data_IF_670883453896
#
_entry.id   IF_670883453896
#
_cell.length_a   1.000
_cell.length_b   1.000
_cell.length_c   1.000
_cell.angle_alpha   90.00
_cell.angle_beta   90.00
_cell.angle_gamma   90.00
#
_symmetry.space_group_name_H-M   'P 1'
#
loop_
_entity.id
_entity.type
_entity.pdbx_description
1 polymer ?
#
# COMPACT_ATOMS: atom_id res chain seq x y z
N UNK A 1 -4.71 -13.35 28.35
CA UNK A 1 -3.51 -13.97 26.78
C UNK A 1 -2.81 -13.48 27.20
N UNK A 2 -1.28 -14.98 26.66
CA UNK A 2 0.10 -14.63 27.46
C UNK A 2 0.80 -14.46 26.48
N UNK A 3 1.55 -13.44 25.77
CA UNK A 3 2.84 -12.79 24.34
C UNK A 3 3.61 -13.37 24.77
N UNK A 4 4.16 -14.47 23.75
CA UNK A 4 5.96 -14.07 23.89
C UNK A 4 6.70 -13.05 23.29
N UNK A 5 7.36 -12.09 23.87
CA UNK A 5 7.61 -11.00 23.74
C UNK A 5 9.34 -11.41 23.72
N UNK A 6 10.40 -10.66 22.46
CA UNK A 6 12.13 -10.32 22.92
C UNK A 6 11.63 -8.84 23.12
N UNK A 7 12.52 -8.48 24.28
CA UNK A 7 12.36 -6.97 24.93
C UNK A 7 13.90 -6.22 23.80
N UNK A 8 13.39 -5.01 23.51
CA UNK A 8 14.62 -4.34 23.24
C UNK A 8 15.89 -4.79 23.42
N UNK A 9 17.06 -4.47 22.57
CA UNK A 9 18.39 -4.78 22.53
C UNK A 9 18.94 -6.95 23.50
N UNK A 10 17.57 -7.25 23.20
CA UNK A 10 17.69 -9.05 23.56
C UNK A 10 17.28 -9.94 22.99
N UNK A 11 18.16 -11.11 23.07
CA UNK A 11 17.66 -12.47 22.40
C UNK A 11 16.54 -12.99 23.34
N UNK A 12 16.22 -12.76 24.19
CA UNK A 12 16.07 -14.06 24.96
C UNK A 12 14.22 -13.62 24.91
N UNK A 13 13.67 -14.67 24.78
CA UNK A 13 11.87 -14.66 24.59
C UNK A 13 11.55 -14.67 26.22
N UNK A 14 10.55 -13.72 26.05
CA UNK A 14 9.43 -14.20 28.01
C UNK A 14 8.46 -14.00 27.83
N UNK A 15 7.58 -15.00 28.49
CA UNK A 15 6.49 -14.42 28.36
C UNK A 15 6.28 -13.43 29.21
N UNK A 16 4.88 -12.63 28.34
CA UNK A 16 3.86 -11.86 29.37
C UNK A 16 2.64 -11.57 29.52
N UNK A 17 2.01 -11.92 30.55
CA UNK A 17 0.58 -11.99 30.49
C UNK A 17 0.15 -9.86 30.32
N UNK A 18 -0.55 -10.04 29.56
CA UNK A 18 -1.51 -9.26 29.00
C UNK A 18 -2.56 -8.85 29.14
N UNK A 19 -3.56 -7.99 29.85
CA UNK A 19 -4.88 -7.63 29.80
C UNK A 19 -5.18 -7.38 28.69
N UNK A 20 -6.73 -7.97 28.05
CA UNK A 20 -7.02 -7.51 27.18
C UNK A 20 -8.26 -6.15 27.75
N UNK A 21 -8.43 -5.09 26.89
CA UNK A 21 -9.25 -4.41 27.13
C UNK A 21 -10.70 -4.45 26.06
N UNK A 22 -11.77 -3.75 26.49
CA UNK A 22 -13.30 -3.93 25.59
C UNK A 22 -12.45 -2.69 24.52
N UNK A 23 -13.12 -2.62 22.93
CA UNK A 23 -13.22 -1.69 21.78
C UNK A 23 -13.89 -0.85 22.52
N UNK A 24 -13.74 0.04 22.63
CA UNK A 24 -14.83 1.25 22.73
C UNK A 24 -15.85 1.66 22.16
N UNK A 25 -15.14 0.98 20.54
CA UNK A 25 -16.20 0.91 19.68
C UNK A 25 -17.63 -0.09 19.25
N UNK A 26 -16.98 -1.63 19.64
CA UNK A 26 -17.97 -2.50 19.74
C UNK A 26 -17.22 -3.45 20.78
N UNK A 27 -17.77 -2.90 22.20
CA UNK A 27 -17.57 -3.82 23.77
C UNK A 27 -17.66 -5.87 23.01
N UNK A 28 -17.89 -6.11 21.98
CA UNK A 28 -18.12 -7.53 21.71
C UNK A 28 -16.73 -7.65 21.73
N UNK A 29 -16.20 -6.55 20.90
CA UNK A 29 -14.55 -6.90 20.25
C UNK A 29 -13.40 -6.69 21.88
N UNK A 30 -12.12 -7.42 21.71
CA UNK A 30 -11.15 -7.25 22.94
C UNK A 30 -9.87 -6.66 22.22
N UNK A 31 -9.24 -5.86 22.84
CA UNK A 31 -7.75 -5.20 22.31
C UNK A 31 -6.83 -5.82 23.23
N UNK A 32 -5.33 -5.74 22.06
CA UNK A 32 -4.67 -5.95 23.34
C UNK A 32 -3.80 -4.19 23.78
N UNK A 33 -4.31 -3.19 23.13
CA UNK A 33 -3.84 -1.92 23.56
C UNK A 33 -2.69 -1.45 23.13
N UNK A 34 -1.80 -1.71 22.18
CA UNK A 34 -0.69 -1.71 21.88
C UNK A 34 -0.55 -1.08 20.02
N UNK A 35 0.22 -0.09 19.82
CA UNK A 35 0.64 0.62 18.22
C UNK A 35 1.37 -0.53 17.71
N UNK A 36 1.43 -1.12 17.00
CA UNK A 36 2.20 -1.89 16.24
C UNK A 36 3.15 -1.29 15.22
N UNK A 37 4.68 -1.32 15.35
CA UNK A 37 5.91 -0.79 14.60
C UNK A 37 6.39 -1.65 13.78
N UNK A 38 6.96 -1.85 12.38
CA UNK A 38 7.87 -2.02 12.02
C UNK A 38 9.26 -1.84 12.78
N UNK A 39 10.00 -2.39 13.53
CA UNK A 39 11.75 -1.88 13.56
C UNK A 39 12.71 -2.18 13.05
N UNK A 40 12.75 -2.91 11.69
CA UNK A 40 13.76 -3.19 10.57
C UNK A 40 14.00 -2.14 9.86
N UNK A 41 15.21 -2.09 9.99
CA UNK A 41 16.31 -1.65 9.47
C UNK A 41 16.62 -1.93 8.14
N UNK A 42 16.12 -1.36 7.00
CA UNK A 42 17.16 -1.58 5.78
C UNK A 42 18.43 -0.28 5.64
N UNK A 43 19.10 -1.34 5.14
CA UNK A 43 20.41 -0.31 4.67
C UNK A 43 20.65 -0.20 3.33
N UNK A 44 20.23 0.95 3.07
CA UNK A 44 20.83 1.15 1.34
C UNK A 44 21.50 1.99 1.06
N UNK A 45 22.42 1.96 -0.28
CA UNK A 45 23.29 2.91 -0.34
C UNK A 45 23.11 3.62 -1.36
N UNK A 46 22.19 4.61 -0.82
CA UNK A 46 21.38 5.38 -0.96
C UNK A 46 20.30 6.44 0.16
N UNK A 47 20.24 7.49 0.58
CA UNK A 47 19.21 7.83 0.96
C UNK A 47 18.14 7.98 0.28
N UNK A 48 16.72 7.92 0.69
CA UNK A 48 15.55 7.18 0.81
C UNK A 48 14.91 8.42 1.50
N UNK A 49 13.81 10.00 1.34
CA UNK A 49 12.90 10.85 2.14
C UNK A 49 11.99 10.32 1.61
N UNK A 50 10.84 9.87 2.54
CA UNK A 50 9.35 10.14 1.75
C UNK A 50 9.05 10.90 2.77
N UNK A 51 8.26 12.63 2.08
CA UNK A 51 7.84 13.62 3.25
C UNK A 51 6.31 12.95 3.29
N UNK A 52 5.37 12.30 4.22
CA UNK A 52 4.60 11.99 4.85
C UNK A 52 3.48 12.91 5.42
N UNK A 53 3.65 14.21 5.69
CA UNK A 53 3.22 14.94 6.64
C UNK A 53 1.76 15.58 6.76
N UNK A 54 0.82 14.85 5.51
CA UNK A 54 -0.56 14.80 5.71
C UNK A 54 -0.56 13.44 5.20
N UNK A 55 0.08 12.39 5.08
CA UNK A 55 -0.88 10.78 4.95
C UNK A 55 -0.62 10.19 6.01
N UNK A 56 -1.71 9.81 6.26
CA UNK A 56 -1.72 9.52 7.86
C UNK A 56 -2.21 7.43 7.35
N UNK A 57 -1.81 6.60 7.90
CA UNK A 57 -2.27 5.03 7.55
C UNK A 57 -1.70 4.33 6.15
N UNK A 58 -1.46 3.10 6.32
CA UNK A 58 -0.41 2.40 5.30
C UNK A 58 -0.99 2.32 4.07
N UNK A 59 -2.07 2.99 3.73
CA UNK A 59 -2.76 2.76 2.27
C UNK A 59 -2.46 3.65 1.59
N UNK A 60 -1.34 4.32 1.18
CA UNK A 60 -0.54 4.36 0.47
C UNK A 60 0.79 3.75 -0.31
N UNK A 61 1.07 2.99 0.51
CA UNK A 61 2.48 2.00 0.38
C UNK A 61 2.65 1.45 -1.19
N UNK A 62 1.89 1.33 -1.46
CA UNK A 62 1.64 0.61 -3.47
C UNK A 62 2.04 1.90 -3.94
N UNK A 63 1.73 3.26 -3.61
CA UNK A 63 1.87 4.72 -4.11
C UNK A 63 2.97 4.87 -4.45
N UNK A 64 3.34 4.70 -2.99
CA UNK A 64 5.24 5.16 -2.31
C UNK A 64 6.26 4.23 -3.23
N UNK A 65 5.75 3.14 -3.37
CA UNK A 65 6.36 1.97 -3.71
C UNK A 65 6.69 1.94 -5.72
N UNK A 66 5.97 2.44 -5.80
CA UNK A 66 5.72 2.93 -7.18
C UNK A 66 6.58 4.01 -7.77
N UNK A 67 6.48 5.24 -7.08
CA UNK A 67 6.86 5.79 -6.84
C UNK A 67 8.16 5.95 -6.87
N UNK A 68 8.77 5.07 -6.07
CA UNK A 68 10.72 5.00 -5.73
C UNK A 68 10.99 4.12 -6.92
N UNK A 69 10.05 2.99 -7.52
CA UNK A 69 10.47 2.81 -8.24
C UNK A 69 10.33 3.22 -9.68
N UNK A 70 10.13 4.36 -10.09
CA UNK A 70 9.81 5.01 -10.79
C UNK A 70 11.20 6.42 -11.51
N UNK A 71 11.85 6.71 -9.85
CA UNK A 71 12.62 7.74 -9.69
C UNK A 71 13.97 6.51 -9.44
N UNK A 72 14.06 5.33 -9.32
CA UNK A 72 14.99 4.35 -9.28
C UNK A 72 15.40 3.68 -10.38
N UNK A 73 14.26 3.67 -11.62
CA UNK A 73 15.04 2.95 -12.87
C UNK A 73 14.78 4.14 -13.83
N UNK A 74 15.55 3.56 -14.84
CA UNK A 74 15.47 4.58 -16.27
C UNK A 74 14.39 4.47 -17.27
N UNK A 75 13.62 5.98 -17.42
CA UNK A 75 12.27 6.09 -17.76
C UNK A 75 11.44 6.00 -17.12
N UNK A 76 10.02 6.16 -17.82
CA UNK A 76 9.13 6.81 -16.93
C UNK A 76 8.24 5.24 -17.24
N UNK A 77 7.49 5.00 -15.52
CA UNK A 77 7.09 3.59 -15.10
C UNK A 77 5.47 3.49 -15.70
N UNK A 78 5.10 5.12 -16.11
CA UNK A 78 3.71 5.27 -16.51
C UNK A 78 3.48 5.47 -18.15
N UNK A 79 4.33 6.21 -18.83
CA UNK A 79 4.54 6.01 -20.12
C UNK A 79 3.43 7.62 -20.07
N UNK A 80 4.14 8.43 -19.28
CA UNK A 80 3.47 9.86 -19.53
C UNK A 80 1.67 9.58 -18.89
N UNK A 81 1.16 8.58 -18.69
CA UNK A 81 0.03 8.59 -18.50
C UNK A 81 -0.40 8.94 -16.70
N UNK A 82 -1.42 9.77 -16.64
CA UNK A 82 -1.41 9.92 -15.19
C UNK A 82 -2.18 9.09 -14.31
N UNK A 83 -1.40 8.10 -13.18
CA UNK A 83 -1.65 7.41 -12.48
C UNK A 83 -1.96 7.65 -11.15
N UNK A 84 -2.89 6.99 -10.58
CA UNK A 84 -2.86 7.09 -9.29
C UNK A 84 -2.96 5.74 -8.71
N UNK A 85 -2.58 5.26 -7.62
CA UNK A 85 -2.23 4.32 -6.52
C UNK A 85 -2.73 3.92 -5.37
N UNK A 86 -3.41 2.75 -4.97
CA UNK A 86 -4.04 2.76 -3.34
C UNK A 86 -3.94 1.49 -2.55
N UNK A 87 -3.43 1.14 -1.89
CA UNK A 87 -3.26 0.06 -1.48
C UNK A 87 -1.90 -0.40 -0.08
N UNK A 88 -2.22 -0.88 0.82
CA UNK A 88 -1.14 -1.31 1.46
C UNK A 88 -0.08 -1.96 0.28
N UNK A 89 1.24 -2.43 1.01
CA UNK A 89 2.13 -3.47 0.05
C UNK A 89 3.10 -3.95 1.79
N UNK A 90 3.00 -5.44 1.89
CA UNK A 90 3.45 -6.45 2.37
C UNK A 90 5.01 -6.93 1.90
N UNK A 91 5.85 -7.50 2.75
CA UNK A 91 6.82 -7.77 2.35
C UNK A 91 7.03 -8.92 1.45
N UNK A 92 5.77 -9.51 1.31
CA UNK A 92 5.88 -10.45 -0.04
C UNK A 92 5.31 -10.08 -1.13
N UNK A 93 5.43 -8.80 -1.59
CA UNK A 93 4.75 -7.78 -2.36
C UNK A 93 3.50 -7.82 -2.68
N UNK A 94 2.78 -8.57 -1.54
CA UNK A 94 1.32 -8.29 -2.10
C UNK A 94 0.29 -6.72 -1.52
N UNK A 95 -0.80 -6.75 -2.09
CA UNK A 95 -1.46 -5.94 -2.54
C UNK A 95 -2.81 -5.49 -1.52
N UNK A 96 -2.36 -4.99 -0.38
CA UNK A 96 -3.82 -5.14 0.82
C UNK A 96 -5.07 -3.99 0.43
N UNK A 97 -5.71 -4.51 1.33
CA UNK A 97 -7.51 -3.61 1.08
C UNK A 97 -6.93 -2.41 1.94
N UNK A 98 -7.79 -1.65 1.78
CA UNK A 98 -7.95 -0.21 2.03
C UNK A 98 -9.03 0.01 2.19
N UNK A 99 -9.22 0.81 3.59
CA UNK A 99 -10.61 1.79 3.38
C UNK A 99 -10.96 2.66 2.58
N UNK A 100 -12.28 3.51 2.56
CA UNK A 100 -12.74 4.32 1.74
C UNK A 100 -12.31 4.38 0.28
N UNK A 101 -12.43 3.53 -0.41
CA UNK A 101 -11.96 3.35 -1.89
C UNK A 101 -12.96 4.54 -2.73
N UNK A 102 -14.43 4.58 -2.47
CA UNK A 102 -15.08 5.20 -2.77
C UNK A 102 -14.89 6.56 -3.07
N UNK A 103 -14.25 7.10 -2.01
CA UNK A 103 -14.28 8.19 -1.54
C UNK A 103 -12.90 8.84 -2.15
N UNK A 104 -11.84 8.24 -2.17
CA UNK A 104 -10.66 8.43 -2.53
C UNK A 104 -10.68 8.11 -4.41
N UNK A 105 -11.15 7.48 -4.94
CA UNK A 105 -11.78 7.29 -6.05
C UNK A 105 -12.69 8.79 -6.73
N UNK A 106 -13.22 9.60 -6.34
CA UNK A 106 -13.90 10.71 -6.54
C UNK A 106 -12.55 11.54 -6.53
N UNK A 107 -11.85 11.68 -5.36
CA UNK A 107 -10.60 12.54 -5.35
C UNK A 107 -9.65 12.60 -6.69
N UNK A 108 -9.24 11.10 -6.59
CA UNK A 108 -8.34 10.87 -7.92
C UNK A 108 -9.05 11.20 -9.04
N UNK A 109 -10.49 11.01 -9.15
CA UNK A 109 -10.95 11.33 -10.21
C UNK A 109 -10.71 13.17 -10.50
N UNK A 110 -11.32 13.86 -9.19
CA UNK A 110 -11.19 15.35 -9.69
C UNK A 110 -9.55 15.61 -9.55
N UNK A 111 -8.47 14.94 -9.60
CA UNK A 111 -6.93 15.13 -9.56
C UNK A 111 -6.90 15.08 -11.02
N UNK A 112 -7.99 14.28 -12.05
CA UNK A 112 -7.32 14.04 -13.32
C UNK A 112 -6.90 12.90 -13.67
N UNK A 113 -6.83 12.30 -12.53
CA UNK A 113 -5.71 10.50 -13.02
C UNK A 113 -6.55 9.98 -14.16
N UNK A 114 -6.21 9.14 -14.98
CA UNK A 114 -6.49 8.58 -15.78
C UNK A 114 -6.71 7.57 -15.62
N UNK A 115 -6.02 6.64 -14.64
CA UNK A 115 -6.06 5.56 -14.07
C UNK A 115 -5.98 5.36 -12.68
N UNK A 116 -6.54 4.63 -11.90
CA UNK A 116 -6.30 4.44 -10.99
C UNK A 116 -5.94 2.67 -10.57
N UNK A 117 -4.53 2.57 -9.63
CA UNK A 117 -4.27 1.21 -9.19
C UNK A 117 -4.91 0.85 -8.04
N UNK A 118 -5.87 -0.14 -7.43
CA UNK A 118 -6.53 -0.43 -6.51
C UNK A 118 -6.50 -1.82 -6.02
N UNK A 119 -6.48 -2.02 -4.73
CA UNK A 119 -6.18 -3.52 -4.44
C UNK A 119 -7.22 -4.29 -5.15
N UNK A 120 -7.16 -5.50 -5.37
CA UNK A 120 -7.86 -6.65 -5.92
C UNK A 120 -8.70 -7.54 -4.75
N UNK A 121 -8.01 -7.02 -3.69
CA UNK A 121 -8.81 -7.81 -1.95
C UNK A 121 -10.04 -6.83 -1.81
N UNK A 122 -10.18 -5.85 -2.27
CA UNK A 122 -11.52 -5.21 -1.88
C UNK A 122 -12.57 -5.81 -2.14
N UNK A 123 -14.08 -5.78 -1.62
CA UNK A 123 -15.05 -6.67 -1.88
C UNK A 123 -15.55 -5.82 -2.99
N UNK A 124 -16.42 -7.04 -3.95
CA UNK A 124 -17.48 -6.79 -5.30
C UNK A 124 -17.72 -5.19 -5.10
N UNK A 125 -18.44 -4.96 -3.71
CA UNK A 125 -19.14 -4.23 -4.01
C UNK A 125 -18.45 -2.59 -4.00
N UNK A 126 -17.59 -2.44 -3.18
CA UNK A 126 -16.74 -1.53 -3.09
C UNK A 126 -15.90 -1.76 -4.53
N UNK A 127 -15.22 -2.56 -5.25
CA UNK A 127 -14.95 -2.49 -6.43
C UNK A 127 -16.06 -1.44 -7.86
N UNK A 128 -17.21 -2.14 -7.57
CA UNK A 128 -18.76 -1.57 -8.34
C UNK A 128 -18.42 0.04 -7.68
N UNK A 129 -18.69 0.42 -6.83
CA UNK A 129 -19.48 2.12 -6.14
C UNK A 129 -18.12 2.35 -6.59
N UNK A 130 -16.44 2.42 -6.64
CA UNK A 130 -15.52 2.99 -7.19
C UNK A 130 -15.73 3.26 -9.06
N UNK A 131 -15.93 1.85 -9.81
CA UNK A 131 -16.31 2.12 -11.03
C UNK A 131 -17.46 2.86 -11.37
N UNK A 132 -18.34 2.93 -10.73
CA UNK A 132 -19.57 3.53 -10.92
C UNK A 132 -19.16 5.31 -10.13
N UNK A 133 -18.51 5.73 -9.87
CA UNK A 133 -17.56 6.98 -9.13
C UNK A 133 -17.16 7.37 -10.59
N UNK A 134 -16.07 6.11 -10.78
CA UNK A 134 -14.90 6.33 -12.21
C UNK A 134 -15.58 6.99 -13.58
N UNK A 135 -16.92 6.06 -13.89
CA UNK A 135 -17.40 6.68 -15.17
C UNK A 135 -16.66 5.98 -16.40
N UNK A 136 -16.33 6.98 -17.39
CA UNK A 136 -15.49 6.36 -18.57
C UNK A 136 -14.56 6.94 -18.99
N UNK A 137 -14.03 7.95 -17.57
CA UNK A 137 -13.10 9.16 -17.38
C UNK A 137 -11.56 8.67 -17.03
N UNK A 138 -12.05 7.43 -15.67
CA UNK A 138 -11.15 6.74 -15.01
C UNK A 138 -11.39 5.20 -15.07
N UNK A 139 -10.35 4.79 -15.11
CA UNK A 139 -9.88 3.68 -15.39
C UNK A 139 -9.42 2.58 -14.03
N UNK A 140 -10.44 2.28 -13.36
CA UNK A 140 -9.98 1.34 -12.02
C UNK A 140 -9.53 -0.22 -12.31
N UNK A 141 -7.82 -0.17 -12.37
CA UNK A 141 -7.49 -1.77 -12.21
C UNK A 141 -6.91 -2.03 -11.32
N UNK A 142 -7.83 -4.06 -10.29
CA UNK A 142 -7.47 -4.26 -9.74
C UNK A 142 -6.22 -4.62 -9.67
N UNK A 143 -5.29 -4.88 -8.10
CA UNK A 143 -3.76 -5.27 -8.58
C UNK A 143 -4.07 -6.24 -7.04
N UNK A 144 -2.79 -7.19 -7.40
CA UNK A 144 -3.26 -8.18 -6.00
C UNK A 144 -1.60 -7.98 -5.62
N UNK A 145 -0.70 -7.75 -6.31
CA UNK A 145 1.12 -7.71 -5.94
C UNK A 145 1.53 -6.48 -6.38
N UNK A 146 2.77 -6.33 -6.19
CA UNK A 146 3.77 -5.21 -7.17
C UNK A 146 3.77 -5.68 -8.90
N UNK A 147 3.86 -7.19 -8.57
CA UNK A 147 3.98 -7.64 -10.30
C UNK A 147 2.76 -7.24 -10.99
N UNK A 148 1.71 -7.08 -10.80
CA UNK A 148 0.33 -6.91 -11.37
C UNK A 148 0.36 -5.29 -11.56
N UNK A 149 0.52 -4.41 -10.79
CA UNK A 149 0.70 -3.32 -10.86
C UNK A 149 1.46 -2.85 -11.95
N UNK A 150 3.10 -3.37 -11.74
CA UNK A 150 4.14 -3.23 -12.74
C UNK A 150 3.27 -3.74 -14.36
N UNK A 151 3.33 -4.56 -14.31
CA UNK A 151 2.46 -5.57 -15.20
C UNK A 151 1.50 -3.85 -16.08
N UNK A 152 0.65 -3.73 -15.13
CA UNK A 152 -0.54 -2.60 -15.60
C UNK A 152 0.35 -1.44 -16.10
N UNK A 153 1.20 -0.30 -15.28
CA UNK A 153 2.15 0.26 -15.98
C UNK A 153 2.49 0.39 -17.62
N UNK A 154 3.27 -1.21 -17.80
CA UNK A 154 4.11 -1.74 -19.01
C UNK A 154 2.44 -1.62 -20.12
N UNK A 155 1.07 -2.10 -19.95
CA UNK A 155 0.54 -2.08 -20.59
C UNK A 155 -0.18 -0.75 -20.85
N UNK A 156 0.29 0.44 -19.93
CA UNK A 156 0.35 2.06 -20.83
C UNK A 156 1.17 2.37 -20.99
N UNK A 157 2.18 1.93 -21.98
CA UNK A 157 3.21 2.05 -22.44
C UNK A 157 4.37 2.69 -21.69
N UNK A 158 4.32 1.97 -20.39
CA UNK A 158 5.57 2.72 -19.48
C UNK A 158 6.91 1.63 -19.68
N UNK A 159 7.83 2.34 -19.24
CA UNK A 159 9.19 1.54 -19.74
C UNK A 159 9.12 0.39 -18.89
N UNK A 160 8.39 -0.53 -18.50
CA UNK A 160 8.08 -1.63 -17.81
C UNK A 160 9.34 -2.25 -17.56
N UNK A 161 9.93 -2.43 -16.17
CA UNK A 161 10.91 -3.35 -15.53
C UNK A 161 10.77 -4.59 -16.12
N UNK A 162 11.06 -4.42 -17.38
CA UNK A 162 11.47 -5.61 -18.20
C UNK A 162 12.54 -5.96 -17.62
N UNK A 163 13.27 -7.04 -16.71
CA UNK A 163 13.89 -7.77 -16.33
C UNK A 163 15.61 -6.98 -16.54
N UNK A 164 15.34 -5.33 -15.75
CA UNK A 164 16.46 -4.85 -15.38
C UNK A 164 17.09 -5.20 -14.05
N UNK A 165 17.50 -5.98 -14.07
CA UNK A 165 17.99 -6.05 -12.90
C UNK A 165 18.84 -5.29 -11.79
N UNK A 166 17.60 -5.18 -11.06
CA UNK A 166 18.69 -3.60 -10.25
C UNK A 166 19.80 -4.53 -10.00
N UNK A 167 20.97 -4.15 -10.56
CA UNK A 167 22.04 -4.53 -9.88
C UNK A 167 22.23 -3.30 -9.17
N UNK A 168 22.27 -3.31 -7.83
CA UNK A 168 22.61 -2.77 -6.42
C UNK A 168 24.83 -3.06 -6.16
#
# INVERSE_FOLDING_TARGET
MTLSVIAHQSSTVADRRVQLIADPDDPKRTLIGFIPADTRTVDLPFEVGIDTDRIGGPSAGLAFTLALLDELTPGDLNGGVKVAATGTISDDESVGAIGALRQKTVAVKAAGAKVFLVPASQSEQELAAARQVAGTSLRIIPVANLSDALLALAELGGSGLTNATIQL
#
